data_IF_928761202644
#
_entry.id   IF_928761202644
#
_cell.length_a   1.000
_cell.length_b   1.000
_cell.length_c   1.000
_cell.angle_alpha   90.00
_cell.angle_beta   90.00
_cell.angle_gamma   90.00
#
_symmetry.space_group_name_H-M   'P 1'
#
loop_
_entity.id
_entity.type
_entity.pdbx_description
1 polymer ?
#
# COMPACT_ATOMS: atom_id res chain seq x y z
N UNK A 1 82.42 1.97 45.93
CA UNK A 1 82.23 3.00 44.79
C UNK A 1 81.75 2.22 44.01
N UNK A 2 81.02 2.24 42.93
CA UNK A 2 80.35 3.67 42.18
C UNK A 2 79.37 3.75 41.65
N UNK A 3 77.97 4.84 41.98
CA UNK A 3 77.30 5.27 41.84
C UNK A 3 76.53 4.48 40.51
N UNK A 4 74.85 4.71 40.72
CA UNK A 4 73.82 4.67 40.02
C UNK A 4 74.01 6.12 39.27
N UNK A 5 73.45 5.51 37.97
CA UNK A 5 72.77 6.40 36.90
C UNK A 5 71.57 5.87 36.15
N UNK A 6 70.54 6.93 36.20
CA UNK A 6 69.16 6.58 35.56
C UNK A 6 68.92 6.57 33.94
N UNK A 7 68.19 5.86 33.73
CA UNK A 7 67.72 6.07 32.32
C UNK A 7 66.77 5.55 32.18
N UNK A 8 65.26 6.48 32.53
CA UNK A 8 64.10 6.01 31.91
C UNK A 8 63.96 6.02 30.46
N UNK A 9 63.78 5.02 29.63
CA UNK A 9 62.97 5.05 28.28
C UNK A 9 61.51 5.07 28.52
N UNK A 10 60.95 6.06 28.07
CA UNK A 10 59.91 5.83 27.80
C UNK A 10 59.04 5.71 26.87
N UNK A 11 58.79 4.00 26.14
CA UNK A 11 58.44 3.44 25.05
C UNK A 11 57.00 3.91 24.57
N UNK A 12 56.89 5.20 23.70
CA UNK A 12 55.71 5.65 23.19
C UNK A 12 55.11 4.39 22.38
N UNK A 13 54.46 3.85 22.25
CA UNK A 13 53.45 2.80 21.73
C UNK A 13 52.29 3.41 20.57
N UNK A 14 53.03 3.67 19.28
CA UNK A 14 52.01 4.41 18.70
C UNK A 14 50.88 3.35 18.45
N UNK A 15 49.59 3.22 19.02
CA UNK A 15 48.55 2.54 18.27
C UNK A 15 47.72 3.38 16.89
N UNK A 16 48.54 2.76 16.28
CA UNK A 16 47.71 3.16 14.67
C UNK A 16 46.64 2.81 14.47
N UNK A 17 45.44 3.05 14.96
CA UNK A 17 44.16 2.84 14.06
C UNK A 17 44.05 2.62 12.93
N UNK A 18 43.77 1.51 13.00
CA UNK A 18 43.55 1.22 11.10
C UNK A 18 42.20 1.52 10.93
N UNK A 19 41.62 2.56 10.32
CA UNK A 19 40.89 2.57 9.72
C UNK A 19 40.29 1.48 8.76
N UNK A 20 40.10 0.25 9.43
CA UNK A 20 40.08 -0.87 8.39
C UNK A 20 38.03 0.38 8.32
N UNK A 21 37.76 0.39 6.77
CA UNK A 21 36.92 0.60 6.41
C UNK A 21 35.82 -0.39 6.29
N UNK A 22 34.33 -0.32 7.33
CA UNK A 22 33.20 -1.00 6.99
C UNK A 22 32.85 -1.06 5.57
N UNK A 23 33.45 -2.13 4.92
CA UNK A 23 33.13 -2.13 3.68
C UNK A 23 31.39 -2.78 3.69
N UNK A 24 30.34 -1.74 3.38
CA UNK A 24 29.17 -2.66 3.30
C UNK A 24 28.95 -3.79 2.51
N UNK A 25 28.60 -4.97 3.33
CA UNK A 25 28.29 -6.12 2.42
C UNK A 25 27.43 -6.15 1.46
N UNK A 26 27.68 -5.72 -0.29
CA UNK A 26 27.66 -5.68 -1.09
C UNK A 26 26.12 -6.57 -1.18
N UNK A 27 24.79 -5.88 -1.35
CA UNK A 27 23.78 -6.82 -1.20
C UNK A 27 23.42 -7.58 -2.63
N UNK A 28 23.47 -8.74 -2.62
CA UNK A 28 23.11 -9.51 -3.71
C UNK A 28 21.85 -9.99 -3.96
N UNK A 29 21.13 -9.90 -3.36
CA UNK A 29 19.86 -10.06 -3.24
C UNK A 29 18.28 -8.86 -3.14
N UNK A 30 18.05 -8.76 -3.38
CA UNK A 30 16.87 -7.94 -3.76
C UNK A 30 15.95 -8.36 -3.52
N UNK A 31 14.60 -8.33 -2.14
CA UNK A 31 13.82 -8.90 -2.28
C UNK A 31 11.94 -8.05 -2.71
N UNK A 32 11.63 -8.25 -3.44
CA UNK A 32 10.34 -7.15 -4.29
C UNK A 32 8.67 -7.97 -3.74
N UNK A 33 8.13 -7.21 -2.77
CA UNK A 33 7.15 -7.29 -2.09
C UNK A 33 5.97 -6.70 -3.15
N UNK A 34 4.96 -7.88 -3.03
CA UNK A 34 3.72 -8.18 -4.22
C UNK A 34 2.66 -7.97 -3.37
N UNK A 35 2.04 -7.21 -3.26
CA UNK A 35 0.19 -7.36 -2.41
C UNK A 35 -0.69 -8.45 -2.44
N UNK A 36 -0.95 -9.10 -2.34
CA UNK A 36 -2.15 -10.15 -2.75
C UNK A 36 -3.48 -9.60 -3.16
N UNK A 37 -3.40 -8.79 -4.11
CA UNK A 37 -4.22 -8.25 -4.63
C UNK A 37 -5.34 -9.72 -5.68
N UNK A 38 -4.03 -11.12 -6.14
CA UNK A 38 -4.58 -11.41 -7.06
C UNK A 38 -3.64 -13.17 -6.39
N UNK A 39 -3.91 -14.27 -6.67
CA UNK A 39 -3.29 -15.24 -6.73
C UNK A 39 -1.62 -15.39 -6.86
N UNK A 40 -0.96 -15.81 -6.12
CA UNK A 40 0.30 -15.78 -6.18
C UNK A 40 0.67 -16.35 -7.21
N UNK A 41 -0.04 -16.90 -8.41
CA UNK A 41 0.22 -17.61 -9.46
C UNK A 41 -0.23 -16.46 -10.58
N UNK A 42 -1.56 -15.92 -10.10
CA UNK A 42 -1.19 -15.10 -11.38
C UNK A 42 -0.46 -13.35 -11.12
N UNK A 43 0.20 -12.92 -9.70
CA UNK A 43 0.64 -12.21 -9.49
C UNK A 43 2.35 -12.33 -10.44
N UNK A 44 2.55 -13.89 -9.90
CA UNK A 44 3.95 -14.34 -10.42
C UNK A 44 4.09 -14.00 -12.10
N UNK A 45 2.66 -14.53 -12.57
CA UNK A 45 3.36 -14.93 -13.88
C UNK A 45 3.50 -13.26 -14.53
N UNK A 46 2.62 -11.82 -13.99
CA UNK A 46 2.58 -10.86 -14.65
C UNK A 46 3.41 -9.80 -14.21
N UNK A 47 4.57 -9.92 -12.62
CA UNK A 47 5.35 -9.92 -12.06
C UNK A 47 6.47 -10.24 -12.40
N UNK A 48 6.76 -11.34 -12.99
CA UNK A 48 8.24 -12.12 -13.32
C UNK A 48 9.12 -11.29 -14.46
N UNK A 49 8.20 -10.93 -15.82
CA UNK A 49 9.36 -10.10 -16.38
C UNK A 49 9.63 -8.80 -16.06
N UNK A 50 8.88 -8.20 -15.00
CA UNK A 50 9.83 -6.84 -14.37
C UNK A 50 10.71 -6.58 -13.43
N UNK A 51 10.72 -7.97 -12.85
CA UNK A 51 11.36 -8.07 -12.05
C UNK A 51 12.94 -8.75 -12.21
N UNK A 52 12.97 -9.31 -13.63
CA UNK A 52 13.60 -10.34 -14.72
C UNK A 52 14.71 -8.67 -14.81
N UNK A 53 13.77 -7.80 -15.77
CA UNK A 53 14.79 -6.86 -15.95
C UNK A 53 14.91 -5.71 -14.58
N UNK A 54 14.55 -5.61 -13.89
CA UNK A 54 15.12 -5.06 -12.82
C UNK A 54 16.20 -5.98 -12.46
N UNK A 55 16.24 -6.93 -12.42
CA UNK A 55 17.61 -8.14 -11.64
C UNK A 55 18.57 -7.52 -12.46
N UNK A 56 18.19 -7.95 -14.36
CA UNK A 56 19.42 -7.22 -15.31
C UNK A 56 19.98 -6.10 -15.05
N UNK A 57 19.33 -5.28 -14.52
CA UNK A 57 19.58 -3.43 -14.55
C UNK A 57 20.55 -3.46 -13.42
N UNK A 58 20.09 -3.83 -12.55
CA UNK A 58 20.41 -3.29 -11.05
C UNK A 58 21.97 -4.56 -10.81
N UNK A 59 22.25 -5.52 -11.61
CA UNK A 59 23.16 -6.40 -11.14
C UNK A 59 23.08 -7.05 -10.19
N UNK A 60 21.81 -7.60 -9.80
CA UNK A 60 21.09 -8.25 -8.17
C UNK A 60 20.08 -9.12 -8.76
N UNK A 61 20.35 -10.07 -7.64
CA UNK A 61 19.44 -10.93 -8.01
C UNK A 61 17.79 -10.54 -7.18
N UNK A 62 16.95 -10.07 -8.33
CA UNK A 62 15.26 -9.34 -7.52
C UNK A 62 14.51 -10.76 -7.38
N UNK A 63 14.04 -10.95 -6.17
CA UNK A 63 13.13 -12.27 -5.97
C UNK A 63 12.15 -11.46 -5.67
N UNK A 64 10.48 -12.17 -6.17
CA UNK A 64 9.12 -11.87 -6.01
C UNK A 64 8.60 -11.98 -4.32
N UNK A 65 8.61 -11.45 -3.42
CA UNK A 65 8.18 -12.04 -1.80
C UNK A 65 6.65 -11.95 -1.85
N UNK A 66 5.69 -12.55 -2.06
CA UNK A 66 4.29 -13.25 -1.84
C UNK A 66 3.92 -13.18 -0.31
N UNK A 67 3.20 -13.04 -0.22
CA UNK A 67 2.19 -13.31 1.14
C UNK A 67 0.22 -13.78 0.94
N UNK A 68 0.29 -14.47 1.85
CA UNK A 68 -1.32 -14.53 2.08
C UNK A 68 -2.34 -13.31 2.15
N UNK A 69 -1.57 -12.16 2.64
CA UNK A 69 -2.44 -10.95 2.83
C UNK A 69 -1.37 -9.97 2.73
N UNK A 70 -1.89 -8.72 3.31
CA UNK A 70 -1.51 -7.58 3.15
C UNK A 70 0.34 -7.39 4.59
N UNK A 71 -0.65 -7.31 5.48
CA UNK A 71 0.38 -7.94 6.81
C UNK A 71 1.18 -8.34 6.64
N UNK A 72 1.63 -9.25 5.70
CA UNK A 72 2.69 -10.43 5.45
C UNK A 72 3.66 -9.61 4.91
N UNK A 73 3.40 -8.67 3.73
CA UNK A 73 4.44 -7.89 2.92
C UNK A 73 4.81 -6.41 4.23
N UNK A 74 4.08 -6.38 4.68
CA UNK A 74 4.15 -5.02 6.08
C UNK A 74 5.17 -5.67 6.79
N UNK A 75 4.92 -7.05 7.64
CA UNK A 75 6.09 -7.44 8.37
C UNK A 75 7.22 -8.06 7.77
N UNK A 76 6.98 -8.37 6.22
CA UNK A 76 8.43 -8.82 5.72
C UNK A 76 9.03 -7.60 5.58
N UNK A 77 8.31 -6.13 5.47
CA UNK A 77 9.06 -4.98 5.30
C UNK A 77 10.15 -4.43 6.59
N UNK A 78 9.37 -5.06 7.87
CA UNK A 78 9.50 -4.43 9.26
C UNK A 78 10.86 -5.43 9.50
N UNK A 79 11.07 -6.12 9.03
CA UNK A 79 11.90 -7.83 9.36
C UNK A 79 13.13 -7.51 8.20
N UNK A 80 12.95 -6.58 7.71
CA UNK A 80 14.17 -6.82 6.55
C UNK A 80 13.66 -7.83 5.75
N UNK A 81 13.17 -8.52 5.54
CA UNK A 81 12.73 -9.63 4.43
C UNK A 81 12.23 -9.03 3.52
N UNK A 82 11.68 -8.42 3.17
CA UNK A 82 11.04 -7.38 1.85
C UNK A 82 12.04 -5.76 1.87
N UNK A 83 12.84 -5.97 0.90
CA UNK A 83 13.60 -4.42 0.39
C UNK A 83 12.70 -3.34 -0.07
N UNK A 84 11.68 -3.80 -0.80
CA UNK A 84 11.12 -2.68 -1.89
C UNK A 84 9.70 -3.36 -2.07
N UNK A 85 8.46 -2.75 -1.90
CA UNK A 85 7.58 -3.04 -2.26
C UNK A 85 6.38 -2.55 -3.06
N UNK A 86 5.28 -2.81 -3.80
CA UNK A 86 4.17 -2.19 -4.22
C UNK A 86 2.92 -2.67 -3.12
N UNK A 87 2.65 -1.63 -3.02
CA UNK A 87 1.84 -1.22 -2.05
C UNK A 87 0.26 -0.72 -2.33
N UNK A 88 -0.92 -0.79 -1.86
CA UNK A 88 -1.64 0.10 -1.77
C UNK A 88 -1.61 0.94 -0.75
N UNK A 89 -1.99 2.07 -1.10
CA UNK A 89 -1.46 3.83 -0.05
C UNK A 89 -1.99 3.62 1.16
N UNK A 90 -3.23 2.65 1.67
CA UNK A 90 -3.35 2.19 3.12
C UNK A 90 -1.96 1.18 3.88
N UNK A 91 -1.78 -0.04 3.35
CA UNK A 91 -0.60 -0.99 3.49
C UNK A 91 0.80 0.30 3.31
N UNK A 92 1.17 1.13 2.69
CA UNK A 92 2.23 1.81 2.55
C UNK A 92 2.21 3.06 3.61
N UNK A 93 1.09 3.47 4.31
CA UNK A 93 1.08 4.07 5.34
C UNK A 93 1.27 3.42 6.76
N UNK A 94 1.09 2.17 6.79
CA UNK A 94 1.41 1.06 7.82
C UNK A 94 2.92 0.95 8.19
N UNK A 95 3.27 0.67 6.44
CA UNK A 95 4.76 0.40 6.25
C UNK A 95 5.80 1.67 7.10
N UNK A 96 5.19 3.06 6.28
CA UNK A 96 5.94 4.24 6.72
C UNK A 96 5.71 4.07 8.38
N UNK A 97 4.65 3.65 8.94
CA UNK A 97 4.68 4.17 10.52
C UNK A 97 5.13 2.87 10.88
N UNK A 98 5.24 1.74 10.70
CA UNK A 98 5.92 0.46 11.68
C UNK A 98 6.73 -0.43 11.05
N UNK A 99 6.85 -0.13 9.57
CA UNK A 99 7.94 -1.29 9.02
C UNK A 99 9.25 -0.26 8.57
N UNK A 100 9.30 0.76 8.80
CA UNK A 100 10.56 1.87 8.16
C UNK A 100 10.64 1.85 6.73
N UNK A 101 9.39 1.94 6.30
CA UNK A 101 9.00 2.18 4.86
C UNK A 101 9.52 3.86 4.48
N UNK A 102 9.44 4.14 3.31
CA UNK A 102 9.88 5.59 2.68
C UNK A 102 8.76 4.86 1.10
N UNK A 103 8.18 5.70 0.64
CA UNK A 103 7.39 6.08 -0.12
C UNK A 103 8.47 6.45 -1.24
N UNK A 104 8.63 6.33 -2.95
CA UNK A 104 9.68 6.40 -3.67
C UNK A 104 9.14 7.54 -5.00
N UNK A 105 8.28 6.36 -5.34
CA UNK A 105 7.51 6.57 -6.79
C UNK A 105 5.81 5.97 -6.60
N UNK A 106 5.15 6.56 -7.25
CA UNK A 106 3.53 6.41 -7.81
C UNK A 106 3.53 5.85 -8.87
N UNK A 107 2.86 4.45 -9.10
CA UNK A 107 2.32 3.92 -9.83
C UNK A 107 0.84 5.36 -10.78
N UNK A 108 1.35 4.61 -12.55
CA UNK A 108 0.32 5.37 -13.16
C UNK A 108 -0.67 4.71 -14.18
N UNK A 109 -1.46 5.18 -14.12
CA UNK A 109 -2.65 3.88 -15.23
C UNK A 109 -2.76 4.28 -16.62
N UNK A 110 -2.13 3.30 -17.14
CA UNK A 110 -2.33 3.01 -18.64
C UNK A 110 -3.13 3.65 -19.30
N UNK A 111 -4.41 3.96 -18.66
CA UNK A 111 -5.48 3.97 -19.70
C UNK A 111 -5.79 5.58 -19.14
N UNK A 112 -4.77 6.57 -18.23
CA UNK A 112 -4.41 7.63 -17.78
C UNK A 112 -5.84 8.76 -16.85
N UNK A 113 -5.91 7.35 -16.08
CA UNK A 113 -6.56 7.49 -14.96
C UNK A 113 -5.59 8.26 -14.04
N UNK A 114 -6.46 9.09 -13.47
CA UNK A 114 -5.66 9.99 -12.40
C UNK A 114 -5.87 9.16 -10.99
N UNK A 115 -5.96 8.17 -10.66
CA UNK A 115 -6.08 7.18 -9.62
C UNK A 115 -7.13 6.21 -9.80
N UNK A 116 -7.46 5.65 -9.04
CA UNK A 116 -8.60 4.67 -9.17
C UNK A 116 -10.04 4.66 -8.00
N UNK A 117 -11.03 3.84 -7.98
CA UNK A 117 -11.74 3.91 -7.22
C UNK A 117 -12.03 2.29 -6.56
N UNK A 118 -12.55 2.74 -5.33
CA UNK A 118 -13.04 1.33 -4.62
C UNK A 118 -14.39 1.12 -5.08
N UNK A 119 -14.77 -0.21 -5.15
CA UNK A 119 -16.34 -0.65 -5.89
C UNK A 119 -17.08 -1.39 -4.19
N UNK A 120 -18.45 -0.94 -4.53
CA UNK A 120 -18.79 -2.19 -3.69
C UNK A 120 -19.91 -3.34 -5.09
N UNK A 121 -19.59 -4.46 -5.16
CA UNK A 121 -20.28 -5.94 -6.41
C UNK A 121 -21.31 -6.65 -5.48
N UNK A 122 -22.31 -6.82 -6.57
CA UNK A 122 -23.16 -7.87 -5.86
C UNK A 122 -23.23 -8.76 -7.44
N UNK A 123 -23.79 -10.04 -7.90
CA UNK A 123 -24.32 -10.61 -8.36
C UNK A 123 -24.87 -9.92 -9.69
N UNK A 124 -25.04 -10.48 -10.43
CA UNK A 124 -25.89 -9.59 -11.35
C UNK A 124 -27.14 -9.92 -11.27
N UNK A 125 -27.98 -11.52 -10.81
CA UNK A 125 -28.68 -11.92 -10.91
C UNK A 125 -29.56 -10.95 -9.70
N UNK A 126 -28.82 -10.52 -8.89
CA UNK A 126 -29.03 -10.05 -7.65
C UNK A 126 -30.42 -8.76 -8.19
N UNK A 127 -31.56 -8.77 -7.89
CA UNK A 127 -32.55 -8.06 -8.40
C UNK A 127 -32.91 -6.82 -7.47
N UNK A 128 -32.66 -7.01 -6.03
CA UNK A 128 -32.77 -6.48 -4.73
C UNK A 128 -31.48 -5.58 -4.68
N UNK A 129 -30.47 -5.31 -4.88
CA UNK A 129 -29.32 -4.93 -4.47
C UNK A 129 -28.96 -4.72 -5.48
N UNK A 130 -29.18 -2.53 -5.79
CA UNK A 130 -29.10 -2.23 -6.85
C UNK A 130 -27.97 -0.81 -6.28
N UNK A 131 -28.28 -0.47 -5.08
CA UNK A 131 -27.64 0.34 -4.27
C UNK A 131 -27.18 -0.11 -2.91
N UNK A 132 -26.23 0.84 -2.03
CA UNK A 132 -25.83 0.88 -1.01
C UNK A 132 -26.83 0.64 -0.06
N UNK A 133 -27.65 1.42 -0.30
CA UNK A 133 -28.72 1.51 0.62
C UNK A 133 -29.99 -0.04 0.70
N UNK A 134 -29.67 -0.23 -0.52
CA UNK A 134 -30.67 -1.71 -0.41
C UNK A 134 -29.81 -2.87 0.53
N UNK A 135 -28.07 -2.52 0.60
CA UNK A 135 -27.63 -3.50 1.23
C UNK A 135 -27.78 -3.35 2.68
N UNK A 136 -27.84 -1.94 2.91
CA UNK A 136 -27.63 -1.87 4.50
C UNK A 136 -29.16 -2.05 4.96
N UNK A 137 -30.41 -2.08 3.84
CA UNK A 137 -31.49 -2.34 4.77
C UNK A 137 -31.79 -3.93 4.81
N UNK A 138 -31.12 -4.86 3.54
CA UNK A 138 -31.51 -6.25 4.16
C UNK A 138 -29.72 -7.08 4.77
N UNK A 139 -28.82 -5.93 5.17
CA UNK A 139 -27.87 -6.38 5.70
C UNK A 139 -27.65 -7.53 6.96
N UNK A 140 -28.65 -7.61 7.73
CA UNK A 140 -28.90 -9.05 8.57
C UNK A 140 -28.63 -10.14 7.81
N UNK A 141 -29.79 -10.48 6.36
CA UNK A 141 -29.66 -11.37 6.24
C UNK A 141 -28.97 -11.82 4.82
N UNK A 142 -28.02 -10.91 4.72
CA UNK A 142 -26.56 -11.04 3.81
C UNK A 142 -25.09 -11.17 4.42
N UNK A 143 -24.38 -11.98 3.74
CA UNK A 143 -23.04 -12.22 3.89
C UNK A 143 -22.22 -11.35 2.82
N UNK A 144 -21.17 -10.54 4.05
CA UNK A 144 -20.72 -9.57 3.49
C UNK A 144 -19.19 -9.77 3.03
N UNK A 145 -18.34 -9.98 2.18
CA UNK A 145 -17.17 -9.82 1.67
C UNK A 145 -16.55 -8.88 2.30
N UNK A 146 -15.37 -8.90 3.10
CA UNK A 146 -15.00 -7.11 3.38
C UNK A 146 -13.25 -7.67 2.89
N UNK A 147 -12.49 -6.76 2.67
CA UNK A 147 -11.43 -6.61 2.10
C UNK A 147 -10.32 -6.78 2.80
N UNK A 148 -9.16 -6.70 2.54
CA UNK A 148 -7.79 -7.71 2.96
C UNK A 148 -8.02 -6.11 4.23
N UNK A 149 -7.78 -6.43 5.63
CA UNK A 149 -7.70 -5.12 6.52
C UNK A 149 -6.84 -3.72 6.70
N UNK A 150 -5.61 -4.05 5.68
CA UNK A 150 -4.75 -3.04 5.20
C UNK A 150 -4.87 -2.63 3.59
N UNK A 151 -5.51 -3.28 2.90
CA UNK A 151 -6.13 -2.80 1.79
C UNK A 151 -6.93 -1.05 1.65
N UNK A 152 -6.70 -0.16 1.16
CA UNK A 152 -7.11 1.22 1.11
C UNK A 152 -8.83 0.59 0.55
N UNK A 153 -9.05 0.30 -0.89
CA UNK A 153 -10.33 0.34 -1.61
C UNK A 153 -10.73 -1.06 -0.97
N UNK A 154 -10.52 -1.88 -0.37
CA UNK A 154 -11.26 -3.19 0.26
C UNK A 154 -11.45 -3.39 1.30
N UNK A 155 -11.05 -2.21 2.22
CA UNK A 155 -11.20 -2.09 3.82
C UNK A 155 -11.13 -0.30 4.27
N UNK A 156 -10.23 0.44 3.97
CA UNK A 156 -10.53 1.46 4.59
C UNK A 156 -11.27 2.28 3.89
N UNK A 157 -11.51 2.63 2.81
CA UNK A 157 -12.69 3.55 2.05
C UNK A 157 -13.91 3.26 2.17
N UNK A 158 -14.27 1.81 2.07
CA UNK A 158 -15.54 1.23 2.48
C UNK A 158 -16.03 1.50 3.68
N UNK A 159 -14.83 0.97 4.43
CA UNK A 159 -14.95 1.53 6.58
C UNK A 159 -15.72 2.84 6.63
N UNK A 160 -15.14 4.14 5.76
CA UNK A 160 -15.45 5.24 6.22
C UNK A 160 -16.76 5.92 5.35
N UNK A 161 -16.62 5.52 4.28
CA UNK A 161 -17.75 5.81 2.94
C UNK A 161 -19.69 5.11 3.35
N UNK A 162 -19.31 4.02 3.87
CA UNK A 162 -20.57 3.53 3.75
C UNK A 162 -21.09 2.60 5.19
N UNK A 163 -19.63 2.52 6.37
CA UNK A 163 -20.45 2.50 7.16
C UNK A 163 -19.97 3.53 8.29
N UNK A 164 -18.58 3.85 8.78
CA UNK A 164 -18.25 4.70 10.04
C UNK A 164 -19.39 5.89 9.52
N UNK A 165 -19.34 6.73 8.86
CA UNK A 165 -19.94 7.66 9.05
C UNK A 165 -21.54 7.72 8.86
N UNK A 166 -22.03 6.49 8.82
CA UNK A 166 -23.44 6.20 9.09
C UNK A 166 -23.80 5.60 10.13
N UNK A 167 -22.53 5.63 11.18
CA UNK A 167 -22.59 5.09 12.66
C UNK A 167 -23.07 3.18 12.40
N UNK A 168 -22.58 2.59 11.45
CA UNK A 168 -23.09 0.86 11.12
C UNK A 168 -21.51 0.40 11.18
N UNK A 169 -21.77 -0.68 12.45
CA UNK A 169 -20.61 -2.12 12.42
C UNK A 169 -21.03 -2.87 11.62
N UNK A 170 -20.03 -3.11 10.75
CA UNK A 170 -20.23 -4.21 10.00
C UNK A 170 -20.75 -5.61 10.07
N UNK A 171 -19.63 -5.23 11.31
CA UNK A 171 -19.28 -7.19 11.95
C UNK A 171 -20.68 -7.15 12.57
N UNK A 172 -21.84 -5.97 12.97
CA UNK A 172 -23.36 -6.37 14.00
C UNK A 172 -24.13 -6.38 12.79
N UNK A 173 -23.77 -5.61 11.83
CA UNK A 173 -24.78 -5.58 10.67
C UNK A 173 -25.31 -6.83 9.85
N UNK A 174 -24.37 -7.42 9.39
CA UNK A 174 -24.37 -8.00 8.16
C UNK A 174 -24.33 -9.65 8.93
N UNK A 175 -25.51 -10.28 8.46
CA UNK A 175 -25.20 -12.38 8.84
C UNK A 175 -24.12 -12.23 9.03
N UNK A 176 -22.69 -12.67 8.35
CA UNK A 176 -21.73 -12.90 8.39
C UNK A 176 -20.77 -12.17 7.72
N UNK A 177 -19.61 -11.77 8.30
CA UNK A 177 -18.82 -10.98 7.18
C UNK A 177 -17.61 -11.95 7.44
N UNK A 178 -16.95 -11.38 6.20
CA UNK A 178 -15.33 -12.23 5.77
C UNK A 178 -14.49 -11.20 5.25
N UNK A 179 -13.38 -11.73 5.74
CA UNK A 179 -12.05 -10.89 4.98
C UNK A 179 -11.53 -11.86 3.77
N UNK A 180 -11.19 -10.75 2.94
CA UNK A 180 -10.49 -11.29 1.76
C UNK A 180 -9.50 -10.67 0.91
N UNK A 181 -8.62 -11.31 0.17
CA UNK A 181 -8.21 -10.49 -1.51
C UNK A 181 -9.06 -10.00 -1.92
N UNK A 182 -8.51 -9.33 -3.15
CA UNK A 182 -9.75 -8.43 -4.16
C UNK A 182 -10.36 -9.88 -5.20
N UNK A 183 -9.44 -10.39 -6.12
CA UNK A 183 -9.89 -11.56 -6.84
C UNK A 183 -10.63 -12.79 -5.74
N UNK A 184 -10.42 -12.75 -4.28
CA UNK A 184 -11.53 -13.90 -3.82
C UNK A 184 -12.45 -13.31 -3.64
N UNK A 185 -12.54 -11.74 -3.18
CA UNK A 185 -14.10 -11.69 -3.04
C UNK A 185 -14.81 -11.39 -4.31
N UNK A 186 -14.13 -11.19 -5.45
CA UNK A 186 -15.08 -11.11 -7.02
C UNK A 186 -15.68 -12.76 -7.21
N UNK A 187 -14.43 -13.31 -7.02
CA UNK A 187 -15.00 -14.89 -7.63
C UNK A 187 -15.89 -15.31 -6.53
N UNK A 188 -16.13 -14.81 -5.13
CA UNK A 188 -17.20 -15.18 -4.24
C UNK A 188 -18.59 -14.57 -4.53
N UNK A 189 -18.68 -13.66 -5.17
CA UNK A 189 -19.62 -12.74 -5.20
C UNK A 189 -20.46 -13.84 -6.56
N UNK A 190 -19.07 -13.59 -7.79
CA UNK A 190 -19.52 -14.36 -9.21
C UNK A 190 -19.77 -15.52 -8.67
N UNK A 191 -19.61 -16.51 -7.38
CA UNK A 191 -20.34 -17.46 -7.48
C UNK A 191 -21.05 -18.10 -6.74
N UNK A 192 -21.74 -16.72 -6.34
CA UNK A 192 -23.03 -16.35 -5.36
C UNK A 192 -23.08 -17.13 -4.01
N UNK A 193 -21.11 -17.04 -3.44
CA UNK A 193 -20.73 -17.36 -2.16
C UNK A 193 -21.28 -16.69 -1.27
N UNK A 194 -21.28 -15.23 -1.49
CA UNK A 194 -21.29 -13.94 -0.92
C UNK A 194 -22.24 -13.16 -1.68
N UNK A 195 -22.95 -12.31 -0.74
CA UNK A 195 -24.38 -11.54 -1.38
C UNK A 195 -23.54 -10.16 -2.25
N UNK A 196 -22.42 -10.01 -1.20
CA UNK A 196 -21.99 -8.57 -1.54
C UNK A 196 -20.56 -8.51 -1.14
N UNK A 197 -19.47 -7.91 -1.99
CA UNK A 197 -18.56 -7.71 -1.77
C UNK A 197 -17.85 -6.23 -1.93
N UNK A 198 -16.73 -5.81 -1.28
CA UNK A 198 -15.81 -5.00 -1.61
C UNK A 198 -14.63 -5.61 -2.65
N UNK A 199 -14.75 -4.02 -3.93
CA UNK A 199 -13.70 -4.37 -4.58
C UNK A 199 -13.12 -3.25 -5.52
N UNK A 200 -12.62 -2.81 -6.58
CA UNK A 200 -11.88 -1.85 -7.39
C UNK A 200 -11.98 -1.78 -8.64
N UNK A 201 -11.57 -0.66 -9.50
CA UNK A 201 -11.80 -0.29 -10.87
C UNK A 201 -10.66 -1.40 -11.43
N UNK A 202 -9.23 -1.12 -11.12
CA UNK A 202 -8.39 -1.86 -11.22
C UNK A 202 -8.50 -3.31 -11.05
N UNK A 203 -8.88 -4.16 -10.47
CA UNK A 203 -9.14 -5.68 -10.20
C UNK A 203 -10.24 -6.01 -10.77
N UNK A 204 -11.62 -4.82 -11.27
CA UNK A 204 -12.20 -5.41 -12.39
C UNK A 204 -11.67 -5.11 -13.55
N UNK A 205 -10.82 -4.47 -13.91
CA UNK A 205 -10.36 -4.52 -15.23
C UNK A 205 -9.42 -6.03 -15.44
N UNK A 206 -8.82 -5.76 -13.83
CA UNK A 206 -8.01 -7.21 -14.47
C UNK A 206 -8.48 -8.15 -14.41
N UNK A 207 -9.89 -8.75 -13.86
CA UNK A 207 -10.66 -9.74 -13.23
C UNK A 207 -11.35 -9.55 -15.20
N UNK A 208 -11.09 -8.73 -16.29
CA UNK A 208 -11.92 -8.82 -16.96
C UNK A 208 -10.96 -9.28 -18.05
N UNK A 209 -9.71 -9.49 -18.23
CA UNK A 209 -8.40 -10.20 -18.52
C UNK A 209 -8.51 -11.40 -18.17
N UNK A 210 -8.31 -11.48 -17.20
CA UNK A 210 -8.22 -13.15 -16.34
C UNK A 210 -9.39 -13.88 -16.53
N UNK A 211 -10.27 -13.79 -16.10
CA UNK A 211 -11.89 -14.12 -16.21
C UNK A 211 -12.93 -13.78 -16.34
N UNK A 212 -13.36 -13.40 -17.17
CA UNK A 212 -14.29 -12.02 -18.33
C UNK A 212 -15.50 -12.85 -18.14
N UNK A 213 -15.67 -14.24 -17.98
CA UNK A 213 -17.30 -14.60 -17.36
C UNK A 213 -17.62 -14.34 -16.36
N UNK A 214 -16.44 -14.00 -15.45
CA UNK A 214 -16.95 -14.13 -13.96
C UNK A 214 -16.94 -12.12 -13.60
N UNK A 215 -16.21 -11.86 -14.36
CA UNK A 215 -16.69 -10.71 -14.40
C UNK A 215 -17.69 -9.56 -14.64
N UNK A 216 -18.72 -10.51 -16.12
CA UNK A 216 -19.93 -10.32 -16.60
C UNK A 216 -20.79 -10.88 -15.70
N UNK A 217 -20.82 -11.56 -14.77
CA UNK A 217 -21.03 -12.17 -13.30
C UNK A 217 -21.40 -10.71 -12.57
N UNK A 218 -20.67 -10.13 -12.32
CA UNK A 218 -20.61 -9.26 -11.25
C UNK A 218 -21.55 -7.48 -11.73
N UNK A 219 -22.04 -7.31 -10.56
CA UNK A 219 -23.07 -6.12 -10.38
C UNK A 219 -22.20 -5.06 -9.69
N UNK A 220 -21.71 -3.73 -10.12
CA UNK A 220 -21.44 -2.62 -9.24
C UNK A 220 -22.56 -2.01 -8.69
N UNK A 221 -22.36 -1.76 -7.44
CA UNK A 221 -23.82 -0.91 -6.65
C UNK A 221 -23.80 0.52 -6.15
N UNK A 222 -21.79 0.49 -6.35
CA UNK A 222 -21.51 1.45 -5.70
C UNK A 222 -19.92 1.67 -6.07
N UNK A 223 -19.44 3.23 -6.05
CA UNK A 223 -18.25 3.53 -6.64
C UNK A 223 -17.75 4.90 -5.27
N UNK A 224 -16.33 4.55 -5.09
CA UNK A 224 -16.19 5.70 -4.18
C UNK A 224 -15.63 6.82 -4.59
N UNK A 225 -15.13 7.97 -4.03
CA UNK A 225 -14.22 9.15 -4.57
C UNK A 225 -13.08 8.57 -5.16
N UNK A 226 -12.05 9.54 -5.77
CA UNK A 226 -10.50 8.91 -6.43
C UNK A 226 -9.82 8.63 -4.48
N UNK A 227 -9.63 7.87 -5.44
CA UNK A 227 -8.09 6.99 -4.82
C UNK A 227 -7.05 7.34 -5.46
N UNK A 228 -5.52 7.97 -4.61
CA UNK A 228 -4.77 8.05 -5.64
C UNK A 228 -3.75 7.00 -6.09
N UNK A 229 -3.40 6.72 -6.66
CA UNK A 229 -2.32 5.52 -7.41
C UNK A 229 -1.64 5.16 -6.83
N UNK A 230 -1.21 3.49 -6.91
CA UNK A 230 -0.78 2.76 -5.67
C UNK A 230 1.00 3.46 -5.61
N UNK A 231 1.64 3.83 -4.50
CA UNK A 231 3.52 3.89 -4.30
C UNK A 231 3.66 2.00 -4.47
N UNK A 232 5.37 2.31 -4.61
CA UNK A 232 6.15 1.75 -4.04
C UNK A 232 7.06 2.12 -3.06
N UNK A 233 7.37 1.44 -2.22
CA UNK A 233 7.74 1.78 -0.92
C UNK A 233 9.43 1.27 -0.88
N UNK A 234 10.14 1.61 -0.52
CA UNK A 234 11.31 0.95 -0.17
C UNK A 234 11.41 0.83 1.53
N UNK A 235 12.51 -0.04 1.98
CA UNK A 235 13.16 0.37 3.62
C UNK A 235 14.09 1.16 3.84
N UNK A 236 13.78 2.48 4.86
CA UNK A 236 14.94 3.32 4.34
C UNK A 236 16.26 2.82 4.98
N UNK A 237 16.87 1.46 5.57
CA UNK A 237 17.81 1.04 6.06
C UNK A 237 18.48 0.71 4.47
N UNK A 238 18.15 0.44 3.56
CA UNK A 238 18.80 0.60 2.32
C UNK A 238 20.27 0.82 2.42
N UNK A 239 21.01 0.34 1.78
CA UNK A 239 22.18 1.79 1.14
C UNK A 239 22.15 2.62 -0.04
N UNK A 240 22.63 3.90 0.26
CA UNK A 240 22.22 4.83 -0.86
C UNK A 240 22.78 4.21 -1.73
N UNK A 241 23.84 3.33 -2.36
CA UNK A 241 24.03 2.86 -3.68
C UNK A 241 22.71 2.01 -3.91
N UNK A 242 21.96 0.88 -2.85
CA UNK A 242 20.97 0.23 -4.39
C UNK A 242 19.52 1.27 -3.70
N UNK A 243 19.89 1.97 -2.97
CA UNK A 243 18.70 3.17 -3.23
C UNK A 243 18.74 3.93 -4.59
N UNK A 244 19.94 4.21 -4.94
CA UNK A 244 20.14 5.20 -6.38
C UNK A 244 19.88 4.32 -7.36
N UNK A 245 20.23 2.83 -7.74
CA UNK A 245 20.43 1.71 -8.45
C UNK A 245 18.76 1.85 -8.68
N UNK A 246 18.21 1.55 -7.81
CA UNK A 246 16.54 1.17 -7.88
C UNK A 246 16.05 2.23 -8.26
N UNK A 247 16.02 3.61 -7.64
CA UNK A 247 15.47 4.85 -8.53
C UNK A 247 15.61 4.94 -9.76
N UNK A 248 16.87 4.96 -10.34
CA UNK A 248 16.94 5.18 -11.20
C UNK A 248 16.42 3.75 -12.53
N UNK A 249 16.89 2.75 -11.80
CA UNK A 249 15.45 1.78 -12.91
C UNK A 249 14.09 2.13 -12.93
N UNK A 250 13.47 2.44 -11.74
CA UNK A 250 12.30 3.02 -11.60
C UNK A 250 11.69 3.98 -12.63
N UNK A 251 12.63 5.41 -12.20
CA UNK A 251 12.44 6.52 -13.30
C UNK A 251 12.90 5.94 -14.54
N UNK A 252 13.59 5.34 -15.05
CA UNK A 252 14.26 5.39 -16.01
C UNK A 252 12.91 4.40 -17.42
N UNK A 253 12.66 3.19 -16.52
CA UNK A 253 11.94 2.32 -16.98
C UNK A 253 10.28 2.72 -17.82
N UNK A 254 10.40 2.19 -19.23
CA UNK A 254 9.42 2.49 -20.20
C UNK A 254 9.17 4.13 -20.54
N UNK A 255 10.50 4.81 -20.13
CA UNK A 255 10.47 6.22 -20.67
C UNK A 255 11.24 6.50 -22.32
N UNK A 256 11.90 5.26 -23.05
CA UNK A 256 12.56 5.64 -23.83
C UNK A 256 11.43 5.34 -25.13
N UNK A 257 10.98 4.57 -25.25
CA UNK A 257 9.93 4.08 -26.06
C UNK A 257 10.22 2.56 -26.39
N UNK A 258 11.06 2.02 -25.66
CA UNK A 258 11.44 0.77 -25.21
C UNK A 258 10.05 -0.39 -25.57
N UNK A 259 9.81 -0.89 -26.27
CA UNK A 259 8.68 -1.83 -26.85
C UNK A 259 8.36 -2.89 -25.84
N UNK A 260 9.33 -3.44 -25.26
CA UNK A 260 9.28 -4.80 -23.89
C UNK A 260 9.09 -3.98 -22.67
N UNK A 261 9.51 -2.66 -22.51
CA UNK A 261 9.71 -2.41 -21.23
C UNK A 261 7.95 -1.92 -21.01
N UNK A 262 7.66 -0.63 -22.23
CA UNK A 262 5.91 -0.37 -22.37
C UNK A 262 5.04 -1.68 -22.44
N UNK A 263 5.61 -2.87 -22.46
CA UNK A 263 4.16 -4.04 -22.74
C UNK A 263 4.52 -4.55 -21.49
N UNK A 264 5.82 -4.43 -20.45
CA UNK A 264 5.34 -5.41 -19.51
C UNK A 264 4.85 -4.31 -18.33
N UNK A 265 5.05 -2.74 -18.28
CA UNK A 265 4.11 -1.73 -17.92
C UNK A 265 2.67 -2.23 -17.71
N UNK A 266 2.07 -2.11 -19.52
CA UNK A 266 0.75 -2.18 -19.50
C UNK A 266 0.25 -3.59 -19.56
N UNK A 267 0.88 -5.01 -19.49
CA UNK A 267 1.00 -6.22 -18.63
C UNK A 267 0.13 -5.66 -17.06
N UNK A 268 1.32 -5.07 -16.74
CA UNK A 268 0.52 -4.55 -15.17
C UNK A 268 -0.07 -3.39 -15.33
N UNK A 269 -0.79 -2.66 -16.07
CA UNK A 269 -1.87 -2.14 -16.29
C UNK A 269 -1.27 -0.78 -16.02
N UNK A 270 0.31 -0.25 -16.26
CA UNK A 270 0.82 0.86 -15.63
C UNK A 270 1.58 1.65 -17.38
N UNK A 271 1.50 2.78 -16.81
CA UNK A 271 2.88 3.53 -17.87
C UNK A 271 3.50 3.94 -17.24
N UNK A 272 4.54 4.54 -17.20
CA UNK A 272 6.06 5.00 -16.09
C UNK A 272 5.58 5.92 -15.42
N UNK A 273 6.51 5.30 -14.21
CA UNK A 273 5.95 5.48 -13.02
C UNK A 273 6.47 7.41 -12.67
N UNK A 274 5.74 7.68 -11.48
CA UNK A 274 5.84 9.72 -11.27
C UNK A 274 6.38 9.19 -9.99
N UNK A 275 7.65 10.17 -9.74
CA UNK A 275 8.75 10.36 -8.77
C UNK A 275 7.33 10.59 -7.34
N UNK A 276 7.44 10.57 -6.37
CA UNK A 276 6.75 10.65 -5.23
C UNK A 276 7.35 10.57 -3.73
N UNK A 277 6.71 10.69 -2.84
CA UNK A 277 7.42 10.77 -1.42
C UNK A 277 5.96 10.43 -0.63
N UNK A 278 6.46 10.20 0.84
CA UNK A 278 5.41 10.07 1.43
C UNK A 278 4.21 10.94 1.99
N UNK A 279 4.10 12.32 0.91
CA UNK A 279 3.14 13.27 1.25
C UNK A 279 1.65 12.66 0.35
N UNK A 280 2.34 11.72 -0.40
CA UNK A 280 0.81 11.62 -1.11
C UNK A 280 0.04 10.70 -0.50
N UNK A 281 0.44 10.42 0.69
CA UNK A 281 -0.25 9.19 1.87
C UNK A 281 -1.14 10.19 2.65
N UNK A 282 -0.95 11.95 2.69
CA UNK A 282 -2.33 12.51 3.58
C UNK A 282 -3.19 12.59 3.32
N UNK A 283 -4.02 12.15 2.13
CA UNK A 283 -5.50 11.92 1.76
C UNK A 283 -6.04 11.05 2.54
N UNK A 284 -5.10 9.57 2.35
CA UNK A 284 -5.23 8.16 3.04
C UNK A 284 -5.33 8.54 5.22
N UNK A 285 -4.20 9.46 5.50
CA UNK A 285 -3.79 9.53 6.67
C UNK A 285 -5.62 10.27 7.27
N UNK A 286 -6.10 11.47 6.23
CA UNK A 286 -7.01 12.49 6.98
C UNK A 286 -7.90 11.47 6.52
N UNK A 287 -8.22 10.53 5.62
CA UNK A 287 -9.64 9.07 5.69
C UNK A 287 -9.58 8.25 6.85
N UNK A 288 -8.89 8.00 7.32
CA UNK A 288 -8.33 7.27 8.76
C UNK A 288 -8.55 7.82 9.76
N UNK A 289 -8.08 8.95 10.05
CA UNK A 289 -8.56 9.79 10.99
C UNK A 289 -9.83 10.46 10.95
N UNK A 290 -10.77 10.29 10.03
CA UNK A 290 -12.31 10.86 9.58
C UNK A 290 -13.39 9.58 10.57
N UNK A 291 -12.38 8.11 10.00
CA UNK A 291 -12.52 6.88 10.15
C UNK A 291 -13.22 7.21 11.78
N UNK A 292 -11.45 7.34 12.51
CA UNK A 292 -11.23 6.89 13.57
C UNK A 292 -12.31 7.72 14.89
N UNK A 293 -12.50 9.06 14.08
CA UNK A 293 -13.16 10.09 14.55
C UNK A 293 -14.81 9.93 14.69
N UNK A 294 -15.08 9.18 13.58
CA UNK A 294 -16.73 9.08 13.26
C UNK A 294 -16.94 7.50 14.09
N UNK A 295 -15.85 6.71 14.76
CA UNK A 295 -16.06 5.50 15.38
C UNK A 295 -16.25 5.86 16.84
N UNK A 296 -15.20 7.11 17.25
CA UNK A 296 -15.54 7.58 18.42
C UNK A 296 -16.64 8.16 19.11
N UNK A 297 -17.11 8.81 17.89
CA UNK A 297 -18.69 9.74 18.06
C UNK A 297 -19.68 8.53 18.27
N UNK A 298 -19.75 7.64 17.67
CA UNK A 298 -20.40 6.48 17.77
C UNK A 298 -20.64 5.55 18.86
N UNK A 299 -19.42 5.42 19.53
CA UNK A 299 -19.03 4.31 20.67
C UNK A 299 -19.75 4.87 22.20
N UNK A 300 -20.76 4.00 22.06
CA UNK A 300 -21.63 4.52 23.71
C UNK A 300 -20.64 3.79 25.03
N UNK A 301 -19.10 3.59 24.72
CA UNK A 301 -18.44 3.50 25.44
C UNK A 301 -17.64 4.37 26.24
N UNK A 302 -17.45 5.27 25.39
CA UNK A 302 -16.76 6.53 25.50
C UNK A 302 -17.85 7.77 26.81
N UNK A 303 -17.67 8.31 27.57
CA UNK A 303 -17.84 9.37 28.05
C UNK A 303 -17.78 10.53 27.40
N UNK A 304 -18.84 11.63 27.64
CA UNK A 304 -18.35 12.58 26.62
C UNK A 304 -17.04 13.53 27.08
N UNK A 305 -16.63 13.42 28.10
CA UNK A 305 -15.26 13.61 28.47
C UNK A 305 -14.07 13.60 27.31
N UNK A 306 -13.98 11.74 27.54
CA UNK A 306 -13.48 11.03 26.70
C UNK A 306 -13.36 10.86 25.57
N UNK A 307 -15.00 11.41 24.42
CA UNK A 307 -15.04 11.75 23.40
C UNK A 307 -14.49 12.86 22.98
N UNK A 308 -14.46 14.05 23.84
CA UNK A 308 -13.72 15.31 23.66
C UNK A 308 -12.40 15.64 23.41
N UNK A 309 -11.88 14.14 24.22
CA UNK A 309 -10.30 14.87 24.51
C UNK A 309 -9.56 13.80 23.55
N UNK A 310 -10.27 12.51 23.05
CA UNK A 310 -9.66 11.89 21.95
C UNK A 310 -10.15 12.87 20.24
N UNK A 311 -11.26 13.45 20.44
CA UNK A 311 -11.66 14.26 18.86
C UNK A 311 -10.82 15.26 18.90
N UNK A 312 -10.35 16.05 20.07
CA UNK A 312 -9.23 17.13 19.98
C UNK A 312 -7.97 16.65 19.43
N UNK A 313 -7.26 15.56 19.78
CA UNK A 313 -6.24 14.93 19.22
C UNK A 313 -6.51 14.73 17.96
N UNK A 314 -7.28 14.41 17.53
CA UNK A 314 -7.63 13.88 15.60
C UNK A 314 -7.83 15.51 15.16
N UNK A 315 -8.35 16.12 15.48
CA UNK A 315 -8.56 17.60 15.05
C UNK A 315 -7.26 18.24 15.12
N UNK A 316 -6.45 17.96 16.17
CA UNK A 316 -5.01 18.75 15.81
C UNK A 316 -4.04 18.20 14.79
N UNK A 317 -4.33 16.93 14.71
CA UNK A 317 -3.85 16.36 13.63
C UNK A 317 -4.15 16.36 12.23
N UNK A 318 -5.48 16.23 12.00
CA UNK A 318 -6.11 16.69 10.68
C UNK A 318 -5.36 18.12 10.50
N UNK A 319 -5.24 19.22 11.56
CA UNK A 319 -5.03 20.71 11.07
C UNK A 319 -3.77 20.57 10.52
N UNK A 320 -2.86 19.56 11.20
CA UNK A 320 -1.27 19.77 10.53
C UNK A 320 -1.06 19.29 9.23
N UNK A 321 -2.13 18.05 8.76
CA UNK A 321 -2.25 17.35 7.61
C UNK A 321 -3.07 18.40 6.21
N UNK A 322 -3.39 19.18 6.94
CA UNK A 322 -4.06 20.32 5.68
C UNK A 322 -3.28 21.42 5.21
N UNK A 323 -2.75 21.81 6.54
CA UNK A 323 -1.48 22.76 6.40
C UNK A 323 -0.62 22.19 5.79
N UNK A 324 -0.06 21.18 5.70
CA UNK A 324 0.96 20.14 4.70
C UNK A 324 0.53 20.65 3.38
N UNK A 325 -0.57 19.73 3.25
CA UNK A 325 -1.25 19.88 2.07
C UNK A 325 -1.51 21.37 1.23
N UNK A 326 -1.47 22.33 1.30
CA UNK A 326 -1.83 23.54 1.71
C UNK A 326 -0.76 24.19 0.88
N UNK A 327 0.32 23.89 1.74
CA UNK A 327 1.79 24.21 1.21
C UNK A 327 2.78 23.42 0.27
N UNK A 328 1.70 22.05 -0.15
CA UNK A 328 2.21 21.34 -1.36
C UNK A 328 1.36 21.90 -2.68
N UNK A 329 0.21 22.48 -2.57
CA UNK A 329 -0.44 22.63 -3.41
C UNK A 329 0.24 24.36 -3.77
N UNK A 330 0.20 25.21 -2.68
CA UNK A 330 1.09 26.28 -3.14
C UNK A 330 2.63 26.15 -3.93
N UNK A 331 3.27 25.10 -3.60
CA UNK A 331 4.73 24.89 -4.09
C UNK A 331 4.85 24.26 -5.43
N UNK A 332 3.53 24.14 -5.82
CA UNK A 332 3.05 23.52 -7.05
C UNK A 332 2.48 24.94 -8.43
N UNK A 333 1.94 24.97 -7.59
CA UNK A 333 1.54 26.40 -8.23
C UNK A 333 2.70 27.54 -8.57
N UNK A 334 4.02 27.94 -7.78
CA UNK A 334 5.15 28.23 -7.52
C UNK A 334 5.81 27.83 -9.35
N UNK A 335 5.38 26.72 -9.39
CA UNK A 335 6.33 25.67 -10.09
C UNK A 335 6.06 25.52 -11.73
N UNK A 336 4.32 26.23 -12.17
CA UNK A 336 4.25 25.79 -13.18
C UNK A 336 3.87 27.51 -13.90
#
# INVERSE_FOLDING_TARGET
MLKQWIGRMTLAAAVTVGAAGLQAEEQKTLNFGIISTESSSNLKNVWEPFLEDMSAKLDMEVKGFFAPDYAGIIQGMRFDKVDIAWYGNKSAMEAVDRAGGEVVVQTVAADGSPGYWSLMIVHKDSVNLNTVEDVLANAKDLTFGNGDPNSTSGFLVPSYYIFAKNGIDPKKAFKRTLNAGHETNAMAVANKQVDVATFNTESMARLQLTFPEKADDLKVIWKSPLIPSDPLVWRKNLSAETKQKVYDFLMGYGTTGDEKELKILADLQWAPFRASSNDQLIPIRQLEMFKQKAAIENDSRYSAQEKTEKLADIAAQLAGLDRRLAALDAAREESN
#
